data_IF_014026889187
#
_entry.id   IF_014026889187
#
_cell.length_a   1.000
_cell.length_b   1.000
_cell.length_c   1.000
_cell.angle_alpha   90.00
_cell.angle_beta   90.00
_cell.angle_gamma   90.00
#
_symmetry.space_group_name_H-M   'P 1'
#
loop_
_entity.id
_entity.type
_entity.pdbx_description
1 polymer ?
#
# COMPACT_ATOMS: atom_id res chain seq x y z
N UNK A 1 -17.33 -11.59 -15.82
CA UNK A 1 -16.22 -10.84 -16.06
C UNK A 1 -16.48 -9.90 -15.06
N UNK A 2 -15.74 -9.33 -14.22
CA UNK A 2 -15.43 -8.41 -13.01
C UNK A 2 -16.58 -7.75 -13.13
N UNK A 3 -17.34 -7.64 -12.18
CA UNK A 3 -18.84 -6.65 -12.31
C UNK A 3 -18.08 -4.92 -11.49
N UNK A 4 -16.40 -4.96 -11.77
CA UNK A 4 -16.19 -4.09 -10.82
C UNK A 4 -15.00 -3.32 -11.51
N UNK A 5 -14.89 -1.97 -12.09
CA UNK A 5 -13.90 -1.06 -11.94
C UNK A 5 -12.57 -1.25 -11.09
N UNK A 6 -11.19 -1.76 -11.51
CA UNK A 6 -10.53 -1.78 -10.93
C UNK A 6 -9.82 -0.23 -11.14
N UNK A 7 -9.29 0.25 -9.39
CA UNK A 7 -8.67 1.34 -9.29
C UNK A 7 -7.42 0.95 -8.96
N UNK A 8 -6.24 1.55 -9.74
CA UNK A 8 -4.68 1.12 -9.36
C UNK A 8 -3.97 2.41 -9.13
N UNK A 9 -2.90 2.60 -8.16
CA UNK A 9 -2.09 3.44 -8.47
C UNK A 9 -0.77 3.04 -9.33
N UNK A 10 -0.59 4.33 -9.68
CA UNK A 10 0.93 4.40 -10.90
C UNK A 10 1.45 3.44 -10.56
N UNK A 11 2.84 3.24 -11.68
CA UNK A 11 3.82 2.15 -11.71
C UNK A 11 4.81 2.63 -10.71
N UNK A 12 5.19 4.31 -10.76
CA UNK A 12 6.20 4.24 -9.85
C UNK A 12 6.00 4.19 -8.53
N UNK A 13 5.11 3.87 -7.86
CA UNK A 13 4.82 3.74 -6.90
C UNK A 13 5.43 2.14 -6.43
N UNK A 14 6.40 1.77 -5.33
CA UNK A 14 6.52 0.45 -5.15
C UNK A 14 5.76 -0.67 -4.74
N UNK A 15 4.22 -0.10 -4.80
CA UNK A 15 3.54 -1.05 -4.28
C UNK A 15 2.98 -1.67 -5.63
N UNK A 16 2.77 -0.96 -6.60
CA UNK A 16 2.66 -1.39 -7.92
C UNK A 16 3.45 -3.06 -8.39
N UNK A 17 4.44 -2.37 -8.51
CA UNK A 17 5.78 -3.04 -9.21
C UNK A 17 5.55 -4.71 -7.89
N UNK A 18 5.29 -4.75 -6.54
CA UNK A 18 5.42 -5.46 -5.99
C UNK A 18 3.87 -6.36 -6.58
N UNK A 19 2.89 -5.41 -6.13
CA UNK A 19 1.45 -6.58 -7.05
C UNK A 19 1.70 -7.28 -8.27
N UNK A 20 2.17 -6.27 -9.48
CA UNK A 20 2.32 -6.85 -10.94
C UNK A 20 3.03 -8.19 -10.99
N UNK A 21 4.40 -8.16 -9.91
CA UNK A 21 5.08 -9.21 -9.65
C UNK A 21 4.75 -10.30 -9.17
N UNK A 22 3.51 -10.44 -8.07
CA UNK A 22 2.63 -11.45 -7.43
C UNK A 22 1.74 -11.94 -8.33
N UNK A 23 0.60 -11.09 -8.90
CA UNK A 23 -0.59 -11.37 -10.34
C UNK A 23 0.83 -12.35 -11.22
N UNK A 24 1.48 -12.04 -11.60
CA UNK A 24 2.28 -12.44 -12.67
C UNK A 24 2.79 -14.23 -11.61
N UNK A 25 3.28 -14.13 -10.89
CA UNK A 25 3.91 -15.39 -10.42
C UNK A 25 2.33 -16.41 -10.47
N UNK A 26 1.05 -15.61 -10.25
CA UNK A 26 -0.11 -16.28 -9.93
C UNK A 26 -0.96 -16.72 -11.15
N UNK A 27 -0.24 -15.88 -12.70
CA UNK A 27 -1.12 -15.95 -13.70
C UNK A 27 -2.61 -15.28 -13.46
N UNK A 28 -2.63 -14.26 -13.07
CA UNK A 28 -3.60 -13.29 -13.02
C UNK A 28 -3.07 -11.68 -13.48
N UNK A 29 -4.23 -11.67 -14.54
CA UNK A 29 -4.19 -10.42 -15.42
C UNK A 29 -5.86 -9.97 -14.71
N UNK A 30 -4.97 -8.66 -13.93
CA UNK A 30 -6.02 -7.60 -13.58
C UNK A 30 -6.20 -6.79 -14.88
N UNK A 31 -7.30 -6.01 -14.81
CA UNK A 31 -7.39 -4.89 -15.98
C UNK A 31 -7.89 -3.79 -15.02
N UNK A 32 -6.83 -2.60 -15.43
CA UNK A 32 -6.74 -1.21 -14.38
C UNK A 32 -7.66 -0.87 -15.40
N UNK A 33 -8.53 -0.31 -14.49
CA UNK A 33 -9.52 0.85 -15.49
C UNK A 33 -9.24 1.83 -14.98
N UNK A 34 -8.76 2.54 -13.71
CA UNK A 34 -8.11 4.07 -13.48
C UNK A 34 -6.94 3.78 -13.05
N UNK A 35 -5.81 4.82 -13.14
CA UNK A 35 -4.76 4.80 -12.70
C UNK A 35 -4.51 6.11 -11.76
N UNK A 36 -4.02 6.40 -10.63
CA UNK A 36 -3.66 7.46 -9.93
C UNK A 36 -2.53 7.18 -9.49
N UNK A 37 -1.92 8.61 -8.99
CA UNK A 37 -0.72 8.96 -8.49
C UNK A 37 -0.54 8.57 -7.07
N UNK A 38 -2.03 8.57 -6.38
CA UNK A 38 -1.45 8.77 -4.84
C UNK A 38 -2.48 7.96 -4.37
N UNK A 39 -2.60 7.33 -2.93
CA UNK A 39 -3.37 6.56 -2.61
C UNK A 39 -4.72 7.34 -2.09
N UNK A 40 -4.74 8.30 -2.02
CA UNK A 40 -5.70 8.73 -0.92
C UNK A 40 -6.46 9.23 -2.17
N UNK A 41 -6.11 9.62 -3.28
CA UNK A 41 -6.98 10.05 -4.70
C UNK A 41 -7.39 8.52 -4.76
N UNK A 42 -6.98 7.16 -5.08
CA UNK A 42 -7.22 5.92 -5.00
C UNK A 42 -8.79 6.03 -4.04
N UNK A 43 -8.58 6.07 -2.99
CA UNK A 43 -9.69 5.54 -2.12
C UNK A 43 -10.49 6.79 -1.98
N UNK A 44 -10.86 7.44 -2.68
CA UNK A 44 -11.60 8.88 -2.73
C UNK A 44 -12.60 8.68 -3.84
N UNK A 45 -12.20 7.29 -4.98
CA UNK A 45 -12.52 7.48 -6.36
C UNK A 45 -13.76 6.02 -5.85
N UNK A 46 -12.94 5.31 -4.59
CA UNK A 46 -13.81 3.78 -4.09
C UNK A 46 -15.07 4.90 -3.75
N UNK A 47 -14.59 5.99 -2.81
CA UNK A 47 -15.40 6.24 -1.65
C UNK A 47 -16.71 7.29 -2.56
N UNK A 48 -16.38 7.63 -3.50
CA UNK A 48 -17.44 7.82 -4.75
C UNK A 48 -18.16 7.09 -5.30
N UNK A 49 -17.79 5.82 -5.23
CA UNK A 49 -18.63 4.49 -6.22
C UNK A 49 -18.15 4.06 -7.34
N UNK A 50 -16.85 4.48 -7.79
CA UNK A 50 -16.21 4.37 -8.82
C UNK A 50 -15.67 3.18 -9.15
N UNK A 51 -15.20 2.36 -8.36
CA UNK A 51 -14.93 0.87 -8.14
C UNK A 51 -14.63 0.82 -6.87
N UNK A 52 -13.72 -0.49 -6.95
CA UNK A 52 -12.89 -1.32 -5.74
C UNK A 52 -11.21 -1.18 -6.29
N UNK A 53 -10.76 -0.64 -4.99
CA UNK A 53 -9.48 -0.55 -5.39
C UNK A 53 -8.22 -1.88 -4.51
N UNK A 54 -7.03 -1.99 -4.91
CA UNK A 54 -6.42 -2.63 -3.74
C UNK A 54 -5.35 -1.98 -3.49
N UNK A 55 -4.78 -1.76 -2.13
CA UNK A 55 -4.65 -1.13 -1.16
C UNK A 55 -3.02 -1.95 -0.17
N UNK A 56 -2.10 -1.18 0.41
CA UNK A 56 -1.45 -2.12 1.56
C UNK A 56 -2.14 -1.64 2.93
N UNK A 57 -2.24 -2.44 3.87
CA UNK A 57 -3.09 -2.36 5.02
C UNK A 57 -2.83 -1.00 5.74
N UNK A 58 -1.38 -0.51 5.79
CA UNK A 58 -1.16 0.66 6.05
C UNK A 58 -1.97 1.44 5.70
N UNK A 59 -2.44 1.64 4.41
CA UNK A 59 -3.22 2.70 3.69
C UNK A 59 -4.75 2.45 3.63
N UNK A 60 -5.29 1.40 4.24
CA UNK A 60 -6.63 0.93 4.25
C UNK A 60 -7.15 2.03 5.31
N UNK A 61 -8.65 2.45 5.23
CA UNK A 61 -9.16 3.26 6.00
C UNK A 61 -9.20 2.44 7.49
N UNK A 62 -9.35 3.08 8.26
CA UNK A 62 -10.01 2.90 9.81
C UNK A 62 -11.04 2.04 9.57
N UNK A 63 -11.11 0.70 10.76
CA UNK A 63 -12.81 0.15 10.25
C UNK A 63 -13.95 0.59 10.53
N UNK A 64 -14.21 1.53 11.22
CA UNK A 64 -15.51 2.46 11.47
C UNK A 64 -16.20 3.62 10.46
N UNK A 65 -14.65 3.60 9.34
CA UNK A 65 -14.88 4.23 8.20
C UNK A 65 -16.57 4.27 7.49
N UNK A 66 -17.34 5.33 7.67
CA UNK A 66 -18.60 5.47 7.36
C UNK A 66 -18.71 4.50 6.08
N UNK A 67 -18.13 5.12 4.70
CA UNK A 67 -18.21 4.78 3.15
C UNK A 67 -17.77 3.41 2.95
N UNK A 68 -16.65 3.40 3.54
CA UNK A 68 -15.61 2.42 2.65
C UNK A 68 -15.40 0.35 3.95
N UNK A 69 -15.39 -0.10 2.82
CA UNK A 69 -15.29 -1.77 3.66
C UNK A 69 -14.33 -1.83 3.58
N UNK A 70 -13.46 -2.26 4.04
CA UNK A 70 -11.39 -3.20 3.86
C UNK A 70 -11.91 -4.76 3.99
N UNK A 71 -11.55 -5.30 2.40
CA UNK A 71 -11.64 -6.67 2.86
C UNK A 71 -10.04 -7.02 2.60
N UNK A 72 -9.62 -8.19 3.85
CA UNK A 72 -8.36 -8.75 3.38
C UNK A 72 -7.94 -9.48 2.61
N UNK A 73 -7.15 -9.70 1.49
CA UNK A 73 -6.98 -10.66 0.48
C UNK A 73 -5.79 -12.10 0.93
N UNK A 74 -6.04 -13.07 1.21
CA UNK A 74 -5.51 -14.00 1.67
C UNK A 74 -4.69 -14.63 0.81
N UNK A 75 -5.17 -14.70 -0.50
CA UNK A 75 -4.27 -15.88 -1.71
C UNK A 75 -4.44 -15.43 -2.63
N UNK A 76 -3.12 -14.79 -3.40
CA UNK A 76 -1.97 -14.62 -2.49
C UNK A 76 -1.41 -13.48 -1.64
N UNK A 77 -1.44 -13.52 -0.57
CA UNK A 77 -0.85 -12.88 0.73
C UNK A 77 0.74 -12.29 0.20
N UNK A 78 0.36 -10.99 0.03
CA UNK A 78 1.69 -10.21 -0.44
C UNK A 78 2.41 -9.58 0.49
N UNK A 79 3.38 -9.82 1.00
CA UNK A 79 4.16 -8.75 1.86
C UNK A 79 5.16 -7.63 1.39
N UNK A 80 6.25 -6.91 2.42
CA UNK A 80 7.11 -6.09 1.58
C UNK A 80 7.69 -5.65 3.06
N UNK A 81 8.82 -5.62 3.31
CA UNK A 81 9.49 -4.90 4.71
C UNK A 81 9.48 -3.80 4.00
N UNK A 82 9.30 -3.23 4.95
CA UNK A 82 9.84 -1.21 5.47
C UNK A 82 11.05 -1.39 6.26
N UNK A 83 12.15 -0.63 6.22
CA UNK A 83 13.44 -0.66 6.75
C UNK A 83 13.74 1.04 6.25
N UNK A 84 14.76 1.33 7.87
CA UNK A 84 15.28 2.73 8.27
C UNK A 84 16.89 2.27 7.12
N UNK A 85 16.78 3.61 6.04
CA UNK A 85 18.04 3.50 5.15
C UNK A 85 18.87 4.40 6.29
N UNK A 86 20.30 4.17 6.10
CA UNK A 86 21.17 4.71 7.04
C UNK A 86 22.57 4.69 6.23
N UNK A 87 23.75 5.36 6.02
CA UNK A 87 24.76 6.04 5.82
C UNK A 87 25.98 5.11 6.52
N UNK A 88 26.43 4.07 6.00
CA UNK A 88 27.50 3.06 6.71
C UNK A 88 28.77 3.99 6.99
N UNK A 89 28.91 3.72 8.40
CA UNK A 89 29.40 4.72 9.77
C UNK A 89 29.30 6.51 9.46
N UNK A 90 28.25 6.77 9.51
CA UNK A 90 27.57 7.91 9.64
C UNK A 90 27.04 7.78 11.16
N UNK A 91 27.50 8.68 11.92
CA UNK A 91 26.83 9.24 12.99
C UNK A 91 25.55 9.73 13.51
N UNK A 92 24.42 9.28 13.81
CA UNK A 92 23.10 9.81 14.26
C UNK A 92 23.62 11.36 15.14
N UNK A 93 22.76 12.34 14.89
CA UNK A 93 22.32 13.38 15.89
C UNK A 93 21.33 12.91 16.97
N UNK A 94 21.84 13.12 17.98
CA UNK A 94 20.69 13.06 19.15
C UNK A 94 19.36 13.49 18.98
N UNK A 95 19.12 14.27 18.27
CA UNK A 95 17.85 13.99 17.73
C UNK A 95 16.88 12.79 16.54
N UNK A 96 18.14 12.61 15.91
CA UNK A 96 17.74 11.82 14.76
C UNK A 96 18.07 10.48 15.30
N UNK A 97 18.89 10.37 16.54
CA UNK A 97 18.49 9.29 17.45
C UNK A 97 17.69 8.79 18.29
N UNK A 98 16.80 9.89 18.49
CA UNK A 98 15.38 9.69 19.85
C UNK A 98 14.56 9.56 18.46
N UNK A 99 14.29 10.27 16.98
CA UNK A 99 13.49 10.02 16.19
C UNK A 99 13.69 8.37 15.70
N UNK A 100 14.78 7.47 15.57
CA UNK A 100 14.82 6.68 15.27
C UNK A 100 14.73 4.83 16.33
N UNK A 101 14.86 5.72 17.26
CA UNK A 101 14.37 4.93 18.44
C UNK A 101 12.51 4.86 18.54
N UNK A 102 11.55 6.11 18.68
CA UNK A 102 10.49 6.29 18.19
C UNK A 102 10.02 5.53 17.16
N UNK A 103 10.43 5.90 15.99
CA UNK A 103 9.98 4.84 14.54
C UNK A 103 10.19 3.41 14.99
N UNK A 104 11.44 2.84 15.60
CA UNK A 104 11.67 1.86 16.01
C UNK A 104 10.53 1.09 16.76
N UNK A 105 10.23 1.80 18.23
CA UNK A 105 9.62 1.39 19.35
C UNK A 105 7.66 1.58 18.52
N UNK A 106 7.40 2.20 17.63
CA UNK A 106 5.95 2.09 17.51
C UNK A 106 6.21 0.98 16.41
N UNK A 107 7.34 0.94 14.94
CA UNK A 107 7.23 -0.38 13.81
C UNK A 107 8.22 -1.39 13.73
N UNK A 108 8.68 -1.44 15.26
CA UNK A 108 9.75 -2.34 14.39
C UNK A 108 9.13 -3.78 15.26
N UNK A 109 7.97 -4.15 15.65
CA UNK A 109 7.55 -5.38 16.14
C UNK A 109 6.91 -6.51 14.98
#
# INVERSE_FOLDING_TARGET
MEPYHLITVHRSSGNRTLLDAALAKSNIKLRWFYEVTHLSTSLGLVEAGLGISVLPRMATPREDHPALITRPIRNPEISRTIGVVRRRGGTLSPAAERFLEMLIGVWGT
#
